data_IF_732423561628
#
_entry.id   IF_732423561628
#
_cell.length_a   1.000
_cell.length_b   1.000
_cell.length_c   1.000
_cell.angle_alpha   90.00
_cell.angle_beta   90.00
_cell.angle_gamma   90.00
#
_symmetry.space_group_name_H-M   'P 1'
#
loop_
_entity.id
_entity.type
_entity.pdbx_description
1 polymer ?
#
# COMPACT_ATOMS: atom_id res chain seq x y z
N UNK A 1 20.06 -7.52 -0.55
CA UNK A 1 19.11 -6.82 -1.36
C UNK A 1 18.04 -6.42 -0.52
N UNK A 2 17.78 -5.03 -0.04
CA UNK A 2 16.47 -4.62 0.44
C UNK A 2 15.47 -5.01 0.16
N UNK A 3 14.79 -5.48 1.53
CA UNK A 3 13.36 -5.94 1.36
C UNK A 3 12.83 -4.65 2.11
N UNK A 4 11.47 -4.53 1.04
CA UNK A 4 10.72 -3.83 2.14
C UNK A 4 8.85 -4.21 2.39
N UNK A 5 8.75 -4.10 3.92
CA UNK A 5 7.48 -4.15 4.03
C UNK A 5 6.67 -3.25 3.81
N UNK A 6 5.51 -3.71 2.87
CA UNK A 6 4.54 -2.74 2.73
C UNK A 6 3.29 -3.33 4.08
N UNK A 7 2.79 -2.41 4.61
CA UNK A 7 1.70 -2.47 5.10
C UNK A 7 0.34 -1.55 4.64
N UNK A 8 -1.02 -1.71 4.51
CA UNK A 8 -1.93 -0.75 4.05
C UNK A 8 -2.96 -1.43 5.12
N UNK A 9 -3.25 -0.27 6.03
CA UNK A 9 -4.59 -0.08 6.95
C UNK A 9 -5.39 0.88 6.75
N UNK A 10 -6.38 0.01 6.46
CA UNK A 10 -7.96 0.12 5.67
C UNK A 10 -9.07 0.70 7.05
N UNK A 11 -9.26 2.17 6.61
CA UNK A 11 -10.30 2.29 8.00
C UNK A 11 -9.71 2.05 9.86
N UNK A 12 -11.37 2.69 10.72
CA UNK A 12 -10.98 2.81 11.82
C UNK A 12 -10.63 1.36 12.19
N UNK A 13 -10.94 0.04 12.26
CA UNK A 13 -10.75 -1.06 12.31
C UNK A 13 -9.76 -2.02 11.86
N UNK A 14 -8.68 -1.32 11.29
CA UNK A 14 -7.31 -1.90 11.07
C UNK A 14 -7.29 -2.94 10.49
N UNK A 15 -7.58 -3.08 9.12
CA UNK A 15 -7.81 -4.59 8.79
C UNK A 15 -6.52 -4.38 8.00
N UNK A 16 -5.03 -5.02 8.71
CA UNK A 16 -4.23 -4.73 7.91
C UNK A 16 -3.58 -5.73 6.62
N UNK A 17 -3.24 -5.15 5.69
CA UNK A 17 -2.79 -5.68 4.60
C UNK A 17 -1.12 -5.80 4.73
N UNK A 18 -0.45 -6.58 4.19
CA UNK A 18 1.04 -6.66 4.64
C UNK A 18 1.11 -7.49 3.31
N UNK A 19 2.09 -6.98 2.29
CA UNK A 19 2.75 -7.29 1.15
C UNK A 19 4.71 -6.74 1.23
N UNK A 20 5.46 -7.80 1.05
CA UNK A 20 6.06 -7.64 0.87
C UNK A 20 6.58 -7.25 -0.46
N UNK A 21 8.24 -6.60 -0.91
CA UNK A 21 8.50 -5.88 -1.67
C UNK A 21 10.03 -5.47 -2.04
N UNK A 22 10.10 -6.53 -2.98
CA UNK A 22 12.01 -5.88 -3.28
C UNK A 22 11.72 -5.17 -3.66
N UNK A 23 13.28 -4.45 -3.83
CA UNK A 23 13.42 -2.94 -4.47
C UNK A 23 13.40 -2.75 -6.01
N UNK A 24 13.33 -3.39 -6.66
CA UNK A 24 13.31 -3.60 -8.40
C UNK A 24 11.55 -4.16 -8.63
N UNK A 25 10.73 -4.48 -7.48
CA UNK A 25 9.49 -4.29 -8.17
C UNK A 25 8.76 -2.77 -7.78
N UNK A 26 9.09 -2.29 -6.45
CA UNK A 26 8.84 -1.05 -6.04
C UNK A 26 9.15 0.26 -7.23
N UNK A 27 10.45 0.45 -8.24
CA UNK A 27 10.83 0.73 -8.95
C UNK A 27 10.06 1.02 -10.21
N UNK A 28 9.24 -0.70 -10.56
CA UNK A 28 8.32 -0.59 -11.54
C UNK A 28 6.93 -0.24 -11.33
N UNK A 29 6.58 -0.19 -9.80
CA UNK A 29 5.60 0.69 -9.30
C UNK A 29 5.14 2.36 -10.25
N UNK A 30 3.89 1.77 -11.06
CA UNK A 30 3.16 3.07 -11.35
C UNK A 30 2.57 4.04 -10.38
N UNK A 31 2.25 5.46 -10.31
CA UNK A 31 1.54 6.64 -9.41
C UNK A 31 0.51 5.73 -8.75
N UNK A 32 -0.39 4.53 -9.78
CA UNK A 32 -1.65 4.04 -8.54
C UNK A 32 -0.88 3.03 -8.87
N UNK A 33 -1.67 2.08 -7.11
CA UNK A 33 -1.29 0.77 -7.30
C UNK A 33 -2.87 -0.15 -6.94
N UNK A 34 -3.08 -1.33 -7.20
CA UNK A 34 -4.66 -1.88 -6.80
C UNK A 34 -3.90 -3.38 -5.75
N UNK A 35 -4.65 -3.28 -4.68
CA UNK A 35 -4.75 -4.36 -3.68
C UNK A 35 -5.99 -4.75 -3.58
N UNK A 36 -5.68 -6.13 -3.74
CA UNK A 36 -6.99 -7.14 -3.31
C UNK A 36 -7.13 -7.93 -2.04
N UNK A 37 -8.52 -7.37 -1.35
CA UNK A 37 -8.53 -7.26 0.25
C UNK A 37 -9.43 -8.43 0.26
N UNK A 38 -9.50 -9.12 1.33
CA UNK A 38 -10.61 -10.24 1.68
C UNK A 38 -11.07 -11.39 1.16
N UNK A 39 -10.07 -11.91 0.36
CA UNK A 39 -10.18 -12.82 -0.78
C UNK A 39 -10.94 -12.76 -2.08
N UNK A 40 -10.17 -11.48 -2.57
CA UNK A 40 -10.95 -10.79 -3.72
C UNK A 40 -12.11 -10.05 -3.72
N UNK A 41 -12.47 -9.94 -2.29
CA UNK A 41 -13.81 -9.55 -2.20
C UNK A 41 -13.87 -7.86 -2.50
N UNK A 42 -12.54 -7.23 -2.30
CA UNK A 42 -12.82 -5.79 -2.37
C UNK A 42 -11.14 -5.65 -3.30
N UNK A 43 -11.05 -4.22 -4.10
CA UNK A 43 -10.17 -3.39 -4.74
C UNK A 43 -9.54 -2.35 -3.47
N UNK A 44 -8.41 -2.32 -3.34
CA UNK A 44 -8.05 -0.72 -2.50
C UNK A 44 -6.96 -0.62 -3.63
N UNK A 45 -7.47 0.98 -4.31
CA UNK A 45 -6.90 1.49 -5.30
C UNK A 45 -6.19 3.09 -4.33
N UNK A 46 -4.89 2.67 -4.66
CA UNK A 46 -4.10 3.88 -3.94
C UNK A 46 -3.23 4.52 -5.09
N UNK A 47 -3.00 6.00 -4.63
CA UNK A 47 -2.41 7.50 -5.11
C UNK A 47 -1.37 7.18 -4.22
N UNK A 48 0.21 6.30 -4.91
CA UNK A 48 1.44 5.89 -4.03
C UNK A 48 2.64 6.38 -4.66
N UNK A 49 2.64 7.15 -5.49
CA UNK A 49 3.67 7.48 -6.36
C UNK A 49 4.57 8.06 -5.56
N UNK A 50 4.17 10.00 -4.57
CA UNK A 50 4.88 10.54 -3.82
C UNK A 50 5.55 10.09 -2.93
N UNK A 51 4.20 9.04 -2.02
CA UNK A 51 4.99 8.16 -1.28
C UNK A 51 6.63 7.11 -1.53
N UNK A 52 6.93 6.83 -2.35
CA UNK A 52 7.91 5.91 -2.76
C UNK A 52 8.81 7.04 -3.31
N UNK A 53 8.37 8.54 -3.53
CA UNK A 53 9.74 8.90 -4.53
C UNK A 53 10.00 9.84 -2.78
N UNK A 54 9.29 10.02 -2.26
CA UNK A 54 9.53 10.43 -0.55
C UNK A 54 10.70 9.74 0.21
N UNK A 55 9.99 8.09 0.25
CA UNK A 55 10.37 7.29 1.20
C UNK A 55 11.66 6.95 0.45
N UNK A 56 12.31 6.93 -1.06
CA UNK A 56 13.56 6.51 -1.64
C UNK A 56 14.35 7.90 -1.21
N UNK A 57 14.41 9.30 -1.03
CA UNK A 57 14.80 10.50 -1.18
C UNK A 57 15.10 10.50 0.59
N UNK A 58 13.89 10.09 1.54
CA UNK A 58 14.54 10.28 2.39
C UNK A 58 15.38 9.29 3.41
N UNK A 59 15.43 7.77 2.88
CA UNK A 59 16.57 6.83 3.21
C UNK A 59 16.15 6.15 4.62
N UNK A 60 15.18 6.19 5.38
CA UNK A 60 14.52 6.22 6.66
C UNK A 60 14.34 4.40 6.77
N UNK A 61 14.72 4.31 7.93
CA UNK A 61 13.98 2.88 8.08
C UNK A 61 12.40 2.31 7.57
N UNK A 62 11.83 3.25 8.75
CA UNK A 62 10.64 3.61 8.17
C UNK A 62 10.15 4.43 7.96
N UNK A 63 8.93 4.35 7.25
CA UNK A 63 8.44 5.88 6.70
C UNK A 63 6.67 5.36 6.90
N UNK A 64 6.03 6.52 6.79
CA UNK A 64 4.66 6.00 6.69
C UNK A 64 4.06 7.55 6.88
N UNK A 65 2.97 7.06 5.89
CA UNK A 65 2.15 8.74 5.48
C UNK A 65 0.28 8.44 4.68
N UNK A 66 -0.89 8.88 5.46
CA UNK A 66 -2.25 8.77 5.52
C UNK A 66 -1.97 9.22 3.41
N UNK A 67 -3.05 8.38 2.84
CA UNK A 67 -2.83 8.57 1.75
C UNK A 67 -4.47 8.27 1.55
N UNK A 68 -4.81 9.38 0.67
CA UNK A 68 -6.40 8.69 -0.37
C UNK A 68 -6.16 7.79 -1.50
N UNK A 69 -6.85 6.82 -1.22
CA UNK A 69 -7.33 6.21 -1.91
C UNK A 69 -8.95 5.89 -2.03
N UNK A 70 -9.09 4.87 -2.89
CA UNK A 70 -10.36 4.44 -3.52
C UNK A 70 -10.84 2.88 -3.35
N UNK A 71 -11.43 2.73 -2.51
CA UNK A 71 -12.41 1.23 -2.61
C UNK A 71 -13.44 0.79 -2.97
N UNK A 72 -13.28 -0.12 -3.83
CA UNK A 72 -13.94 -0.89 -4.98
C UNK A 72 -14.72 -2.27 -4.44
N UNK A 73 -15.55 -2.59 -3.21
CA UNK A 73 -16.22 -4.00 -3.32
C UNK A 73 -16.57 -4.71 -4.41
N UNK A 74 -16.21 -6.21 -4.20
CA UNK A 74 -16.68 -6.66 -5.61
C UNK A 74 -17.55 -7.60 -5.52
N UNK A 75 -18.57 -7.30 -4.61
CA UNK A 75 -19.34 -8.01 -3.89
C UNK A 75 -20.87 -8.42 -5.36
N UNK A 76 -20.45 -9.19 -6.13
CA UNK A 76 -21.54 -9.64 -7.79
C UNK A 76 -21.22 -8.17 -8.52
N UNK A 77 -22.33 -7.81 -9.22
CA UNK A 77 -22.39 -7.43 -10.38
C UNK A 77 -22.33 -6.00 -10.16
N UNK A 78 -22.20 -5.54 -8.85
CA UNK A 78 -22.34 -3.83 -7.83
C UNK A 78 -21.07 -3.72 -7.77
N UNK A 79 -20.18 -2.38 -8.54
CA UNK A 79 -19.24 -1.55 -7.75
C UNK A 79 -19.83 -0.84 -7.00
N UNK A 80 -19.60 -0.68 -5.76
CA UNK A 80 -19.69 0.43 -4.68
C UNK A 80 -18.19 1.29 -4.59
N UNK A 81 -18.45 3.07 -4.22
CA UNK A 81 -17.38 3.51 -4.27
C UNK A 81 -17.20 4.48 -3.58
N UNK A 82 -16.51 3.65 -1.83
CA UNK A 82 -16.19 4.25 -0.50
C UNK A 82 -14.89 5.21 -0.68
N UNK A 83 -15.05 6.55 -0.36
CA UNK A 83 -14.07 7.06 -0.25
C UNK A 83 -13.44 6.54 1.02
N UNK A 84 -12.43 5.59 1.46
CA UNK A 84 -11.70 5.17 2.99
C UNK A 84 -10.65 5.66 2.98
N UNK A 85 -10.29 6.26 4.77
CA UNK A 85 -9.33 6.71 4.58
C UNK A 85 -8.05 5.45 4.43
N UNK A 86 -6.76 5.61 3.89
CA UNK A 86 -6.12 4.83 4.30
C UNK A 86 -4.45 5.01 4.27
N UNK A 87 -3.89 4.26 5.57
CA UNK A 87 -2.78 4.35 5.92
C UNK A 87 -1.81 3.40 5.58
N UNK A 88 -0.52 4.20 4.56
CA UNK A 88 0.70 3.28 4.59
C UNK A 88 1.79 3.47 4.90
N UNK A 89 2.20 2.51 5.40
CA UNK A 89 3.48 2.24 6.29
C UNK A 89 4.43 1.46 5.61
N UNK A 90 6.00 1.61 5.41
CA UNK A 90 6.87 1.02 5.20
C UNK A 90 8.12 0.62 6.05
N UNK A 91 8.19 -0.40 6.42
CA UNK A 91 9.46 -0.74 6.73
C UNK A 91 10.51 -1.25 5.89
N UNK A 92 11.68 -0.60 5.87
CA UNK A 92 12.69 -1.17 5.46
C UNK A 92 13.35 -2.50 6.07
N UNK A 93 13.31 -3.49 5.90
CA UNK A 93 14.39 -4.08 6.47
C UNK A 93 15.28 -4.85 5.65
N UNK A 94 16.77 -3.96 6.07
CA UNK A 94 17.83 -4.09 5.75
C UNK A 94 18.10 -6.11 6.24
N UNK A 95 18.38 -6.32 4.85
CA UNK A 95 19.57 -7.32 5.61
C UNK A 95 20.44 -7.16 6.91
N UNK A 96 20.14 -7.25 7.58
CA UNK A 96 21.76 -7.24 8.38
C UNK A 96 22.48 -8.26 8.36
N UNK A 97 23.43 -8.29 8.09
CA UNK A 97 24.51 -9.41 7.44
C UNK A 97 24.43 -10.43 8.26
#
# INVERSE_FOLDING_TARGET
MSKFRLRIYRGPDKTSMAKWLKQDELANWSRYQHFYCDGNESIISLDIGDFWQNMLRNKQPHYEQSLHGQERLLQGKYISHAAVPFYVEVDIQSEAN
#
